data_IF_627834955483
#
_entry.id   IF_627834955483
#
_cell.length_a   1.000
_cell.length_b   1.000
_cell.length_c   1.000
_cell.angle_alpha   90.00
_cell.angle_beta   90.00
_cell.angle_gamma   90.00
#
_symmetry.space_group_name_H-M   'P 1'
#
loop_
_entity.id
_entity.type
_entity.pdbx_description
1 polymer ?
#
# COMPACT_ATOMS: atom_id res chain seq x y z
N UNK A 1 -3.03 -22.13 0.56
CA UNK A 1 -3.86 -22.05 -0.73
C UNK A 1 -4.75 -20.80 -1.39
N UNK A 2 -4.79 -20.07 -0.60
CA UNK A 2 -5.56 -18.71 -0.88
C UNK A 2 -4.13 -17.55 -1.19
N UNK A 3 -3.66 -17.32 -0.24
CA UNK A 3 -2.58 -16.39 -0.18
C UNK A 3 -1.32 -16.26 -1.23
N UNK A 4 -0.81 -17.85 -1.27
CA UNK A 4 -0.24 -18.11 -2.27
C UNK A 4 -0.54 -17.84 -3.90
N UNK A 5 -2.05 -17.85 -4.20
CA UNK A 5 -2.49 -17.91 -5.20
C UNK A 5 -2.56 -16.21 -5.60
N UNK A 6 -3.29 -15.79 -4.67
CA UNK A 6 -3.27 -13.88 -4.40
C UNK A 6 -1.95 -13.45 -4.82
N UNK A 7 -0.82 -14.32 -4.11
CA UNK A 7 0.72 -13.31 -4.46
C UNK A 7 1.40 -14.15 -5.69
N UNK A 8 0.60 -14.68 -6.98
CA UNK A 8 1.16 -14.30 -8.14
C UNK A 8 1.10 -13.32 -8.44
N UNK A 9 2.07 -12.93 -9.41
CA UNK A 9 2.08 -12.13 -10.35
C UNK A 9 0.64 -11.17 -10.86
N UNK A 10 0.15 -12.08 -11.53
CA UNK A 10 -1.06 -12.40 -12.50
C UNK A 10 -2.18 -11.75 -11.49
N UNK A 11 -2.40 -12.24 -10.49
CA UNK A 11 -3.42 -11.79 -9.28
C UNK A 11 -3.34 -10.27 -8.76
N UNK A 12 -1.64 -10.52 -8.12
CA UNK A 12 -1.59 -9.00 -7.45
C UNK A 12 -2.21 -7.68 -8.19
N UNK A 13 -2.01 -7.34 -9.61
CA UNK A 13 -2.76 -6.87 -10.17
C UNK A 13 -4.27 -6.62 -10.06
N UNK A 14 -4.98 -8.02 -10.22
CA UNK A 14 -6.56 -7.89 -10.24
C UNK A 14 -7.04 -7.80 -8.97
N UNK A 15 -5.86 -7.97 -7.85
CA UNK A 15 -6.45 -7.67 -6.21
C UNK A 15 -5.94 -6.10 -6.61
N UNK A 16 -5.40 -5.36 -6.67
CA UNK A 16 -5.21 -3.96 -6.44
C UNK A 16 -6.25 -3.52 -7.16
N UNK A 17 -6.29 -3.92 -8.35
CA UNK A 17 -7.35 -2.97 -9.36
C UNK A 17 -8.87 -3.55 -8.66
N UNK A 18 -9.22 -4.52 -8.20
CA UNK A 18 -10.18 -4.69 -7.45
C UNK A 18 -10.45 -3.44 -6.08
N UNK A 19 -9.49 -4.02 -5.90
CA UNK A 19 -9.35 -2.88 -4.29
C UNK A 19 -9.69 -1.76 -4.57
N UNK A 20 -8.95 -0.91 -5.73
CA UNK A 20 -9.01 0.34 -5.84
C UNK A 20 -10.37 0.85 -6.78
N UNK A 21 -11.00 0.05 -6.98
CA UNK A 21 -12.46 0.11 -7.97
C UNK A 21 -13.28 -0.15 -6.72
N UNK A 22 -13.48 -0.95 -5.35
CA UNK A 22 -13.94 -0.94 -4.04
C UNK A 22 -13.75 0.75 -3.72
N UNK A 23 -12.19 1.09 -3.75
CA UNK A 23 -11.92 2.37 -2.85
C UNK A 23 -12.95 3.57 -3.83
N UNK A 24 -13.06 3.65 -5.17
CA UNK A 24 -13.66 4.56 -6.10
C UNK A 24 -15.25 4.29 -5.25
N UNK A 25 -15.88 3.52 -5.34
CA UNK A 25 -17.42 3.06 -4.55
C UNK A 25 -17.39 3.56 -3.85
N UNK A 26 -16.51 3.46 -2.76
CA UNK A 26 -16.93 4.04 -1.67
C UNK A 26 -16.61 5.50 -1.50
N UNK A 27 -15.75 6.11 -2.10
CA UNK A 27 -15.29 7.89 -2.32
C UNK A 27 -17.13 8.65 -3.04
N UNK A 28 -17.29 7.72 -4.29
CA UNK A 28 -18.72 8.23 -4.89
C UNK A 28 -19.96 8.38 -4.13
N UNK A 29 -19.97 7.20 -3.21
CA UNK A 29 -21.10 6.72 -2.34
C UNK A 29 -21.40 7.50 -1.33
N UNK A 30 -20.32 7.99 -0.73
CA UNK A 30 -20.15 9.28 0.42
C UNK A 30 -20.44 10.04 -0.06
N UNK A 31 -20.56 10.76 -1.02
CA UNK A 31 -20.77 12.03 -1.91
C UNK A 31 -21.92 12.01 -3.07
N UNK A 32 -23.30 11.78 -2.55
CA UNK A 32 -23.94 11.81 -3.50
C UNK A 32 -23.85 11.41 -4.54
N UNK A 33 -22.88 9.98 -5.18
CA UNK A 33 -22.18 9.87 -6.54
C UNK A 33 -21.37 10.82 -6.93
N UNK A 34 -21.08 12.13 -6.10
CA UNK A 34 -19.77 12.82 -7.31
C UNK A 34 -18.50 12.55 -6.59
N UNK A 35 -17.54 12.92 -8.01
CA UNK A 35 -16.26 12.56 -7.48
C UNK A 35 -15.31 13.40 -6.78
N UNK A 36 -14.46 13.21 -6.06
CA UNK A 36 -13.25 13.86 -5.17
C UNK A 36 -12.94 14.55 -6.28
N UNK A 37 -12.14 16.11 -6.09
CA UNK A 37 -11.71 16.59 -6.75
C UNK A 37 -10.09 16.53 -6.09
N UNK A 38 -9.91 16.62 -4.94
CA UNK A 38 -8.52 16.20 -4.38
C UNK A 38 -9.00 15.03 -3.79
N UNK A 39 -7.94 14.02 -3.17
CA UNK A 39 -7.48 13.46 -2.05
C UNK A 39 -6.12 13.55 -1.47
N UNK A 40 -6.34 12.83 -0.46
CA UNK A 40 -5.23 13.07 0.35
C UNK A 40 -4.86 11.89 0.92
N UNK A 41 -3.41 11.29 0.50
CA UNK A 41 -2.75 9.96 1.06
C UNK A 41 -1.43 10.12 2.12
N UNK A 42 -2.14 9.26 3.15
CA UNK A 42 -1.14 9.28 4.20
C UNK A 42 -0.37 8.44 3.62
N UNK A 43 1.07 8.02 4.04
CA UNK A 43 2.04 7.41 3.74
C UNK A 43 3.06 7.03 5.11
N UNK A 44 2.99 5.73 5.48
CA UNK A 44 3.34 5.30 6.70
C UNK A 44 4.28 3.94 6.89
N UNK A 45 5.37 4.17 7.08
CA UNK A 45 6.04 2.68 7.35
C UNK A 45 5.08 2.13 8.22
N UNK A 46 4.81 1.07 8.07
CA UNK A 46 4.69 -0.02 8.97
C UNK A 46 5.38 -1.29 9.74
N UNK A 47 5.95 -0.95 10.49
CA UNK A 47 6.87 -2.34 11.00
C UNK A 47 6.41 -3.80 11.45
N UNK A 48 6.70 -5.10 10.74
CA UNK A 48 5.87 -6.15 10.62
C UNK A 48 7.24 -7.17 11.55
N UNK A 49 6.76 -6.90 12.69
CA UNK A 49 7.75 -8.48 13.09
C UNK A 49 7.64 -9.66 12.63
N UNK A 50 8.99 -10.36 12.53
CA UNK A 50 9.19 -11.84 11.62
C UNK A 50 9.61 -12.42 13.27
N UNK A 51 9.16 -13.69 13.17
CA UNK A 51 9.51 -14.88 14.04
C UNK A 51 10.48 -15.71 13.02
N UNK A 52 11.75 -15.73 13.20
CA UNK A 52 12.51 -16.75 12.20
C UNK A 52 13.19 -15.90 11.18
N UNK A 53 14.01 -16.42 10.31
CA UNK A 53 14.56 -15.82 9.27
C UNK A 53 14.07 -15.94 7.41
N UNK A 54 12.62 -15.08 7.22
CA UNK A 54 12.12 -15.22 6.61
C UNK A 54 12.74 -14.59 5.36
N UNK A 55 13.31 -14.53 3.94
CA UNK A 55 13.80 -13.93 3.17
C UNK A 55 13.32 -12.59 3.03
N UNK A 56 14.17 -11.79 3.07
CA UNK A 56 14.31 -9.86 3.63
C UNK A 56 13.62 -9.30 4.83
N UNK A 57 13.17 -10.03 5.62
CA UNK A 57 13.46 -10.02 7.16
C UNK A 57 14.97 -9.12 7.70
N UNK A 58 14.75 -8.29 8.12
CA UNK A 58 16.42 -7.74 8.74
C UNK A 58 16.20 -7.20 10.45
N UNK A 59 17.25 -7.31 10.81
CA UNK A 59 17.22 -6.47 12.44
C UNK A 59 17.36 -5.03 12.21
N UNK A 60 16.32 -4.60 12.86
CA UNK A 60 15.79 -2.58 13.05
C UNK A 60 16.63 -2.62 13.94
N UNK A 61 17.48 -1.32 14.30
CA UNK A 61 18.08 -1.12 15.33
C UNK A 61 16.52 -0.48 16.40
N UNK A 62 16.20 0.51 15.94
CA UNK A 62 14.88 1.22 16.41
C UNK A 62 14.11 0.27 16.76
N UNK A 63 13.31 -0.76 16.29
CA UNK A 63 12.60 -1.68 16.70
C UNK A 63 13.74 -2.67 17.93
N UNK A 64 14.05 -2.95 17.84
CA UNK A 64 15.37 -4.17 18.82
C UNK A 64 14.50 -5.44 18.19
N UNK A 65 14.12 -5.45 16.87
CA UNK A 65 13.51 -7.01 16.06
C UNK A 65 13.81 -7.25 15.03
N UNK A 66 13.66 -8.43 14.46
CA UNK A 66 13.91 -8.74 12.99
C UNK A 66 12.30 -8.55 12.37
N UNK A 67 12.30 -7.80 11.66
CA UNK A 67 11.45 -6.77 10.83
C UNK A 67 10.97 -7.03 9.49
N UNK A 68 9.91 -6.77 8.97
CA UNK A 68 10.08 -6.17 7.43
C UNK A 68 9.86 -4.68 7.80
N UNK A 69 10.32 -3.32 6.91
CA UNK A 69 9.94 -2.17 7.17
C UNK A 69 8.86 -1.54 5.63
N UNK A 70 7.83 -2.10 5.29
CA UNK A 70 6.92 -1.48 4.44
C UNK A 70 6.68 -0.37 4.34
N UNK A 71 6.56 0.67 3.46
CA UNK A 71 5.64 1.70 3.38
C UNK A 71 4.10 0.94 2.98
N UNK A 72 3.00 1.45 3.70
CA UNK A 72 1.62 1.78 3.58
C UNK A 72 0.73 3.47 3.11
N UNK A 73 0.21 2.70 2.01
CA UNK A 73 -0.85 3.93 2.27
C UNK A 73 -2.40 4.12 2.12
N UNK A 74 -2.57 4.86 2.86
CA UNK A 74 -4.19 5.03 2.48
C UNK A 74 -4.35 6.44 2.43
N UNK A 75 -6.07 6.34 2.29
CA UNK A 75 -6.85 7.60 1.77
C UNK A 75 -7.19 8.12 3.59
N UNK A 76 -6.81 9.50 3.24
CA UNK A 76 -7.18 10.42 4.87
C UNK A 76 -8.62 10.04 4.83
N UNK A 77 -9.40 10.06 4.13
CA UNK A 77 -11.14 10.69 3.97
C UNK A 77 -11.93 9.21 4.34
N UNK A 78 -11.16 8.19 4.07
CA UNK A 78 -11.70 6.79 4.67
C UNK A 78 -11.28 5.82 5.06
N UNK A 79 -9.52 5.96 5.79
CA UNK A 79 -8.84 5.33 5.75
C UNK A 79 -8.92 3.86 5.02
N UNK A 80 -9.60 4.12 3.76
CA UNK A 80 -8.92 2.71 3.10
C UNK A 80 -7.39 2.32 2.47
N UNK A 81 -6.86 1.24 2.50
CA UNK A 81 -5.37 1.24 2.42
C UNK A 81 -5.79 1.10 0.62
N UNK A 82 -4.97 1.73 -0.23
CA UNK A 82 -4.87 1.87 -1.85
C UNK A 82 -3.28 1.35 -1.97
N UNK A 83 -2.32 1.35 -1.39
CA UNK A 83 -1.21 0.46 -1.62
C UNK A 83 0.08 0.33 -0.54
N UNK A 84 0.83 -0.86 -0.98
CA UNK A 84 2.02 -1.29 -0.18
C UNK A 84 3.44 -1.38 -0.69
N UNK A 85 4.56 -0.56 -0.38
CA UNK A 85 5.73 -1.40 -1.10
C UNK A 85 6.34 -2.31 0.05
N UNK A 86 6.41 -3.44 0.19
CA UNK A 86 7.37 -4.44 0.80
C UNK A 86 8.86 -4.17 0.78
N UNK A 87 9.73 -3.76 1.97
CA UNK A 87 10.87 -2.90 1.98
C UNK A 87 11.48 -4.49 3.27
N UNK A 88 12.56 -4.69 2.86
CA UNK A 88 14.04 -5.02 3.70
C UNK A 88 13.77 -4.51 4.95
N UNK A 89 13.77 -5.49 6.10
CA UNK A 89 13.69 -5.23 7.81
C UNK A 89 14.36 -3.97 7.88
N UNK A 90 15.57 -3.59 7.18
CA UNK A 90 16.53 -2.72 7.68
C UNK A 90 16.69 -1.14 6.54
N UNK A 91 15.45 -1.21 5.88
CA UNK A 91 15.45 -0.39 4.61
C UNK A 91 15.14 0.88 5.67
N UNK A 92 15.67 2.18 5.24
CA UNK A 92 15.62 3.18 5.39
C UNK A 92 13.95 4.34 5.57
N UNK A 93 13.94 5.09 6.69
CA UNK A 93 12.36 5.50 6.19
C UNK A 93 11.91 6.00 5.23
N UNK A 94 12.23 6.35 4.28
CA UNK A 94 11.73 7.07 2.95
C UNK A 94 12.42 6.09 1.49
N UNK A 95 13.31 5.12 2.22
CA UNK A 95 13.97 4.32 1.06
C UNK A 95 12.82 3.64 -0.04
N UNK A 96 13.22 3.91 -1.17
CA UNK A 96 12.44 3.92 -2.75
C UNK A 96 11.05 4.63 -2.33
N UNK A 97 10.73 5.26 -1.29
CA UNK A 97 9.33 6.25 -1.69
C UNK A 97 9.29 7.31 -2.77
N UNK A 98 10.59 7.88 -3.21
CA UNK A 98 10.79 8.64 -4.42
C UNK A 98 9.95 7.84 -5.71
N UNK A 99 10.53 6.62 -5.78
CA UNK A 99 9.77 5.98 -7.02
C UNK A 99 8.86 4.91 -7.12
N UNK A 100 8.09 4.66 -5.60
CA UNK A 100 7.10 3.93 -5.20
C UNK A 100 5.56 5.09 -4.70
N UNK A 101 5.98 5.91 -4.80
CA UNK A 101 4.64 7.46 -4.62
C UNK A 101 4.17 7.68 -5.72
N UNK A 102 5.44 8.25 -6.81
CA UNK A 102 4.93 8.47 -7.95
C UNK A 102 3.94 7.59 -8.75
N UNK A 103 4.22 6.51 -8.87
CA UNK A 103 3.57 5.41 -8.91
C UNK A 103 2.19 5.30 -9.05
N UNK A 104 2.10 5.01 -7.87
CA UNK A 104 0.88 4.81 -7.05
C UNK A 104 -0.02 6.31 -7.02
N UNK A 105 0.58 7.31 -7.28
CA UNK A 105 -0.41 8.57 -7.55
C UNK A 105 -1.33 8.38 -9.16
N UNK A 106 0.29 7.45 -10.49
CA UNK A 106 -0.49 7.41 -11.44
C UNK A 106 -1.50 6.52 -11.40
N UNK A 107 -1.55 5.54 -10.79
CA UNK A 107 -2.41 4.29 -10.75
C UNK A 107 -3.80 4.42 -10.11
N UNK A 108 -3.67 5.59 -9.00
CA UNK A 108 -4.98 6.45 -8.63
C UNK A 108 -5.49 6.83 -9.86
N UNK A 109 -4.86 7.84 -10.33
CA UNK A 109 -5.27 8.75 -10.97
C UNK A 109 -6.04 8.06 -12.61
N UNK A 110 -5.28 6.95 -13.02
CA UNK A 110 -5.78 6.32 -14.34
C UNK A 110 -7.07 5.38 -13.48
N UNK A 111 -7.28 5.11 -12.74
CA UNK A 111 -8.58 3.80 -11.91
C UNK A 111 -9.88 4.92 -11.19
N UNK A 112 -9.00 6.26 -10.97
CA UNK A 112 -10.62 7.30 -10.84
C UNK A 112 -11.01 8.40 -11.84
N UNK A 113 -10.60 7.97 -12.85
CA UNK A 113 -10.46 8.29 -14.15
C UNK A 113 -10.33 9.83 -14.42
N UNK A 114 -9.59 10.32 -13.45
CA UNK A 114 -8.61 11.72 -13.13
C UNK A 114 -7.63 11.99 -14.08
#
# INVERSE_FOLDING_TARGET
RLLTCLGRDDNIDAVHEGLLRLVVWCLTSLKNGERPKQLTLDIDGLPIEVHGHQGGSAYHGLYGARIYSPLVASLAETGDMVGGLLREGNAGPAENADTWIPHLVRRLNESTGA
#
